data_IF_844067477178
#
_entry.id   IF_844067477178
#
_cell.length_a   1.000
_cell.length_b   1.000
_cell.length_c   1.000
_cell.angle_alpha   90.00
_cell.angle_beta   90.00
_cell.angle_gamma   90.00
#
_symmetry.space_group_name_H-M   'P 1'
#
loop_
_entity.id
_entity.type
_entity.pdbx_description
1 polymer ?
#
# COMPACT_ATOMS: atom_id res chain seq x y z
N UNK A 1 -1.47 -15.63 -4.13
CA UNK A 1 0.01 -16.35 -4.69
C UNK A 1 -0.02 -17.11 -4.83
N UNK A 2 1.42 -17.62 -6.10
CA UNK A 2 1.33 -18.81 -6.43
C UNK A 2 1.82 -19.94 -5.71
N UNK A 3 1.12 -21.02 -5.45
CA UNK A 3 0.80 -22.44 -4.97
C UNK A 3 2.39 -23.12 -5.47
N UNK A 4 3.34 -23.42 -4.98
CA UNK A 4 4.12 -24.53 -5.40
C UNK A 4 4.61 -25.34 -4.66
N UNK A 5 4.48 -26.67 -4.84
CA UNK A 5 4.53 -27.82 -3.83
C UNK A 5 5.81 -27.61 -3.03
N UNK A 6 5.78 -28.15 -1.66
CA UNK A 6 6.69 -27.68 -0.60
C UNK A 6 7.53 -29.21 -1.20
N UNK A 7 9.20 -28.50 -0.72
CA UNK A 7 10.27 -29.32 -1.15
C UNK A 7 11.03 -29.27 0.00
N UNK A 8 11.56 -29.87 0.50
CA UNK A 8 12.79 -30.33 1.70
C UNK A 8 13.85 -29.27 1.02
N UNK A 9 13.97 -29.33 0.11
CA UNK A 9 15.17 -28.83 -0.57
C UNK A 9 15.81 -27.49 -0.41
N UNK A 10 14.64 -26.38 -0.52
CA UNK A 10 14.59 -25.51 -0.29
C UNK A 10 14.70 -24.74 1.40
N UNK A 11 14.38 -25.34 2.20
CA UNK A 11 15.16 -25.38 3.60
C UNK A 11 16.11 -25.64 3.97
N UNK A 12 16.68 -26.93 3.42
CA UNK A 12 18.23 -27.34 3.02
C UNK A 12 18.63 -26.21 2.64
N UNK A 13 19.15 -25.79 1.73
CA UNK A 13 19.69 -24.73 1.03
C UNK A 13 19.69 -23.86 1.65
N UNK A 14 18.38 -23.05 2.28
CA UNK A 14 18.35 -21.86 2.97
C UNK A 14 19.22 -21.87 3.83
N UNK A 15 19.11 -22.47 5.05
CA UNK A 15 20.18 -23.22 6.11
C UNK A 15 21.49 -23.64 5.85
N UNK A 16 22.05 -24.04 5.17
CA UNK A 16 23.22 -24.40 4.26
C UNK A 16 23.64 -22.64 4.12
N UNK A 17 23.29 -22.12 3.77
CA UNK A 17 23.81 -20.90 3.16
C UNK A 17 23.71 -19.55 4.65
N UNK A 18 22.92 -20.12 5.66
CA UNK A 18 23.01 -19.38 6.53
C UNK A 18 24.07 -19.55 7.87
N UNK A 19 24.75 -21.15 7.41
CA UNK A 19 26.06 -21.41 7.99
C UNK A 19 27.22 -21.41 6.90
N UNK A 20 27.10 -21.01 5.84
CA UNK A 20 28.39 -20.91 5.05
C UNK A 20 28.68 -19.18 5.21
N UNK A 21 27.28 -18.28 5.55
CA UNK A 21 27.39 -16.79 6.04
C UNK A 21 28.43 -16.60 7.23
N UNK A 22 28.13 -17.22 8.05
CA UNK A 22 28.66 -17.39 9.44
C UNK A 22 30.27 -18.18 9.69
N UNK A 23 30.37 -19.10 9.64
CA UNK A 23 31.25 -19.91 9.24
C UNK A 23 32.55 -20.16 8.10
N UNK A 24 32.15 -19.18 6.72
CA UNK A 24 32.63 -19.39 5.87
C UNK A 24 32.83 -20.46 4.98
N UNK A 25 33.64 -20.37 4.00
CA UNK A 25 33.80 -21.46 2.56
C UNK A 25 34.17 -22.75 3.13
N UNK A 26 34.76 -22.92 4.49
CA UNK A 26 35.18 -24.51 4.74
C UNK A 26 34.09 -25.08 5.65
N UNK A 27 32.79 -24.34 5.85
CA UNK A 27 31.70 -24.78 6.12
C UNK A 27 31.12 -25.94 5.58
N UNK A 28 31.15 -25.33 3.98
CA UNK A 28 30.70 -26.57 2.98
C UNK A 28 31.38 -27.82 2.79
N UNK A 29 32.42 -28.17 3.53
CA UNK A 29 33.14 -29.54 3.81
C UNK A 29 33.07 -30.08 4.67
N UNK A 30 32.58 -29.51 6.06
CA UNK A 30 32.08 -30.11 7.26
C UNK A 30 30.87 -31.22 7.21
N UNK A 31 31.02 -32.54 7.91
CA UNK A 31 30.09 -33.63 8.05
C UNK A 31 29.27 -32.90 9.65
N UNK A 32 29.62 -32.30 10.27
CA UNK A 32 28.95 -31.96 10.99
C UNK A 32 28.01 -30.68 11.08
N UNK A 33 28.39 -29.52 9.60
CA UNK A 33 26.95 -28.99 9.28
C UNK A 33 26.41 -29.96 8.15
N UNK A 34 26.65 -30.30 7.66
CA UNK A 34 25.67 -31.29 7.03
C UNK A 34 24.79 -32.33 7.79
N UNK A 35 25.15 -32.78 8.47
CA UNK A 35 24.49 -33.54 9.24
C UNK A 35 23.24 -31.96 10.46
N UNK A 36 23.74 -31.67 10.83
CA UNK A 36 23.16 -30.37 11.30
C UNK A 36 22.03 -29.80 10.54
N UNK A 37 22.50 -29.59 9.29
CA UNK A 37 21.12 -29.01 8.41
C UNK A 37 20.24 -30.15 8.05
N UNK A 38 20.51 -31.50 7.74
CA UNK A 38 19.66 -32.59 7.78
C UNK A 38 18.71 -32.61 8.59
N UNK A 39 19.30 -32.94 9.90
CA UNK A 39 18.46 -32.74 11.14
C UNK A 39 17.04 -31.58 11.35
N UNK A 40 18.01 -30.28 11.08
CA UNK A 40 16.65 -29.38 11.62
C UNK A 40 15.66 -29.54 10.30
N UNK A 41 16.27 -29.39 9.06
CA UNK A 41 15.01 -29.55 7.76
C UNK A 41 13.95 -30.76 8.25
N UNK A 42 14.67 -31.90 8.59
CA UNK A 42 14.10 -32.94 8.99
C UNK A 42 12.73 -32.31 10.06
N UNK A 43 13.12 -31.56 11.41
CA UNK A 43 12.75 -31.01 12.35
C UNK A 43 11.38 -30.06 11.81
N UNK A 44 11.76 -29.19 10.93
CA UNK A 44 10.97 -28.07 10.26
C UNK A 44 9.70 -29.06 9.58
N UNK A 45 10.30 -30.11 8.73
CA UNK A 45 9.02 -30.73 7.84
C UNK A 45 8.12 -32.02 8.89
N UNK A 46 8.64 -32.25 9.85
CA UNK A 46 7.79 -32.98 10.85
C UNK A 46 6.88 -32.02 11.69
N UNK A 47 7.59 -30.78 11.64
CA UNK A 47 6.50 -30.16 12.33
C UNK A 47 5.17 -29.69 11.66
N UNK A 48 5.45 -29.47 10.35
CA UNK A 48 4.15 -29.05 9.29
C UNK A 48 3.65 -30.37 9.27
N UNK A 49 4.25 -31.24 8.53
CA UNK A 49 3.38 -33.05 8.95
C UNK A 49 2.15 -33.05 9.69
N UNK A 50 2.86 -32.81 11.11
CA UNK A 50 2.18 -33.33 12.40
C UNK A 50 0.91 -31.88 12.54
N UNK A 51 1.30 -30.74 12.02
CA UNK A 51 0.41 -29.93 11.91
C UNK A 51 -0.89 -30.41 11.01
N UNK A 52 -0.63 -30.46 10.11
CA UNK A 52 -1.47 -30.74 8.61
C UNK A 52 -1.32 -32.19 8.14
N UNK A 53 -1.85 -33.11 8.94
CA UNK A 53 -1.53 -34.50 8.55
C UNK A 53 -2.43 -35.12 7.09
N UNK A 54 -3.49 -33.74 6.88
CA UNK A 54 -4.32 -34.45 5.84
C UNK A 54 -3.81 -33.19 4.37
N UNK A 55 -2.56 -32.46 4.52
CA UNK A 55 -1.88 -31.37 4.02
C UNK A 55 -2.92 -29.95 4.15
N UNK A 56 -2.43 -28.86 3.49
CA UNK A 56 -2.59 -28.35 3.55
C UNK A 56 -1.62 -26.70 2.83
N UNK A 57 -1.96 -25.56 2.64
CA UNK A 57 -1.27 -24.73 2.16
C UNK A 57 -0.64 -23.99 3.47
N UNK A 58 1.13 -23.99 3.81
CA UNK A 58 1.81 -23.04 4.39
C UNK A 58 2.39 -21.83 4.23
N UNK A 59 2.37 -20.98 4.39
CA UNK A 59 2.51 -19.37 3.88
C UNK A 59 3.85 -19.86 4.61
N UNK A 60 4.84 -18.86 2.84
CA UNK A 60 6.21 -18.95 3.21
C UNK A 60 7.13 -18.36 4.57
N UNK A 61 6.46 -17.29 5.17
CA UNK A 61 6.54 -16.90 6.43
C UNK A 61 6.48 -17.91 7.72
N UNK A 62 5.57 -18.80 7.92
CA UNK A 62 5.91 -19.58 8.63
C UNK A 62 6.63 -20.42 8.39
N UNK A 63 7.21 -21.23 7.54
CA UNK A 63 8.18 -21.62 7.17
C UNK A 63 9.21 -21.32 7.75
N UNK A 64 9.84 -20.10 7.56
CA UNK A 64 11.23 -19.70 7.93
C UNK A 64 11.01 -18.71 9.21
N UNK A 65 9.90 -18.59 10.03
CA UNK A 65 9.80 -18.28 11.14
C UNK A 65 10.01 -19.81 11.84
N UNK A 66 9.67 -21.42 11.74
CA UNK A 66 10.28 -22.44 11.95
C UNK A 66 11.86 -22.54 11.57
N UNK A 67 11.94 -22.24 10.43
CA UNK A 67 13.56 -22.20 10.06
C UNK A 67 14.36 -21.62 11.85
N UNK A 68 14.14 -20.64 11.58
CA UNK A 68 14.62 -19.69 12.61
C UNK A 68 14.70 -20.00 14.02
N UNK A 69 13.55 -20.68 14.28
CA UNK A 69 13.24 -21.19 16.09
C UNK A 69 14.38 -22.33 15.70
N UNK A 70 14.01 -23.41 14.91
CA UNK A 70 14.63 -24.47 15.04
C UNK A 70 16.16 -24.38 15.29
N UNK A 71 16.86 -23.04 14.46
CA UNK A 71 18.35 -22.81 14.48
C UNK A 71 18.85 -22.44 16.05
N UNK A 72 18.01 -21.90 16.08
CA UNK A 72 18.01 -21.17 17.97
C UNK A 72 17.63 -22.14 18.72
N UNK A 73 17.06 -23.38 19.05
CA UNK A 73 16.73 -24.16 19.55
C UNK A 73 18.27 -25.74 19.47
N UNK A 74 18.37 -25.20 18.39
CA UNK A 74 19.86 -26.06 18.10
C UNK A 74 21.38 -25.48 18.84
N UNK A 75 20.82 -23.99 19.10
CA UNK A 75 22.26 -23.76 20.05
C UNK A 75 22.19 -23.03 18.83
N UNK A 76 22.13 -22.95 17.41
CA UNK A 76 23.37 -21.86 16.60
C UNK A 76 22.64 -20.28 16.40
N UNK A 77 22.84 -20.18 17.46
CA UNK A 77 22.41 -18.57 17.49
C UNK A 77 23.13 -17.63 16.71
N UNK A 78 24.07 -17.59 16.46
CA UNK A 78 25.06 -16.41 15.71
C UNK A 78 24.90 -16.94 13.57
N UNK A 79 24.32 -18.24 13.46
CA UNK A 79 23.64 -18.70 12.65
C UNK A 79 21.85 -18.60 12.23
N UNK A 80 21.00 -18.29 13.11
CA UNK A 80 19.84 -17.91 13.24
C UNK A 80 19.91 -16.26 13.00
N UNK A 81 20.48 -15.64 13.69
CA UNK A 81 20.52 -14.12 13.63
C UNK A 81 21.16 -13.87 11.83
N UNK A 82 22.22 -14.33 11.39
CA UNK A 82 22.47 -14.12 10.25
C UNK A 82 21.53 -14.83 8.83
N UNK A 83 20.99 -15.56 9.66
CA UNK A 83 19.74 -15.95 8.43
C UNK A 83 18.40 -15.37 8.55
N UNK A 84 17.85 -14.14 9.40
CA UNK A 84 17.20 -12.95 9.80
C UNK A 84 17.56 -12.23 8.87
N UNK A 85 18.99 -11.47 8.73
CA UNK A 85 19.66 -10.34 8.32
C UNK A 85 19.12 -11.37 6.60
N UNK A 86 19.79 -11.80 6.49
CA UNK A 86 19.42 -12.87 5.15
C UNK A 86 18.23 -12.72 4.34
N UNK A 87 16.94 -13.14 5.14
CA UNK A 87 16.01 -13.17 5.00
C UNK A 87 15.53 -11.76 4.40
N UNK A 88 15.63 -10.58 5.40
CA UNK A 88 15.34 -8.97 5.45
C UNK A 88 16.19 -8.50 4.33
N UNK A 89 17.54 -9.06 3.90
CA UNK A 89 18.11 -8.71 3.28
C UNK A 89 17.17 -8.58 1.52
N UNK A 90 17.18 -10.08 1.43
CA UNK A 90 16.41 -10.92 0.55
C UNK A 90 15.14 -10.22 0.27
N UNK A 91 14.59 -9.79 0.95
CA UNK A 91 12.69 -9.01 1.16
C UNK A 91 13.08 -7.88 0.35
N UNK A 92 14.07 -7.12 1.23
CA UNK A 92 14.45 -5.84 0.58
C UNK A 92 14.91 -5.96 -0.95
N UNK A 93 15.61 -6.92 -1.34
CA UNK A 93 16.36 -7.14 -2.50
C UNK A 93 15.31 -7.08 -3.82
N UNK A 94 14.39 -8.03 -3.26
CA UNK A 94 12.92 -8.67 -3.92
C UNK A 94 12.21 -7.63 -4.38
N UNK A 95 11.89 -6.51 -3.05
CA UNK A 95 11.55 -5.36 -3.30
C UNK A 95 11.84 -4.30 -4.37
N UNK A 96 13.32 -4.42 -4.11
CA UNK A 96 14.10 -3.52 -5.40
C UNK A 96 13.86 -4.03 -6.81
N UNK A 97 14.11 -5.23 -6.43
CA UNK A 97 14.25 -5.69 -8.22
C UNK A 97 12.82 -6.02 -8.92
N UNK A 98 11.60 -5.74 -7.77
CA UNK A 98 10.15 -5.41 -8.25
C UNK A 98 10.07 -4.40 -8.96
N UNK A 99 11.01 -3.14 -8.49
CA UNK A 99 11.26 -2.01 -9.35
C UNK A 99 11.58 -2.02 -10.80
N UNK A 100 12.44 -3.04 -11.19
CA UNK A 100 13.54 -3.43 -12.31
C UNK A 100 12.97 -4.06 -13.13
N UNK A 101 12.12 -5.22 -12.97
CA UNK A 101 11.61 -5.87 -13.66
C UNK A 101 10.23 -5.59 -14.32
N UNK A 102 10.72 -5.36 -15.66
CA UNK A 102 9.18 -4.72 -16.85
C UNK A 102 8.35 -5.60 -16.07
N UNK A 103 7.04 -4.70 -15.63
CA UNK A 103 6.27 -4.75 -14.90
C UNK A 103 5.67 -6.17 -15.30
N UNK A 104 5.60 -7.35 -15.51
CA UNK A 104 4.38 -8.17 -16.04
C UNK A 104 3.49 -7.49 -16.27
N UNK A 105 2.77 -7.89 -16.74
CA UNK A 105 1.55 -7.26 -17.69
C UNK A 105 0.63 -8.05 -16.68
N UNK A 106 0.38 -6.91 -15.59
CA UNK A 106 -0.94 -7.57 -14.67
C UNK A 106 -2.06 -7.79 -16.08
N UNK A 107 -3.00 -8.90 -16.02
CA UNK A 107 -4.25 -8.67 -17.52
C UNK A 107 -4.61 -6.83 -17.21
N UNK A 108 -4.65 -6.29 -18.04
CA UNK A 108 -4.94 -5.07 -18.12
C UNK A 108 -6.57 -5.08 -17.52
N UNK A 109 -6.69 -4.65 -16.01
CA UNK A 109 -7.59 -4.76 -15.35
C UNK A 109 -8.49 -3.13 -15.78
N UNK A 110 -9.86 -3.73 -16.52
CA UNK A 110 -10.78 -2.90 -16.94
C UNK A 110 -11.57 -1.91 -15.43
N UNK A 111 -11.63 -0.97 -15.65
CA UNK A 111 -12.81 -0.15 -14.91
C UNK A 111 -14.03 0.11 -15.57
N UNK A 112 -15.23 0.07 -14.64
CA UNK A 112 -16.26 0.90 -15.35
C UNK A 112 -16.66 2.27 -14.94
N UNK A 113 -16.09 3.01 -15.66
CA UNK A 113 -16.52 4.44 -15.37
C UNK A 113 -18.21 4.82 -15.01
N UNK A 114 -18.34 6.07 -14.78
CA UNK A 114 -19.82 6.54 -14.02
C UNK A 114 -20.87 6.35 -15.00
N UNK A 115 -20.67 6.89 -16.65
CA UNK A 115 -21.20 6.49 -17.76
C UNK A 115 -21.25 5.31 -18.01
N UNK A 116 -20.95 3.88 -17.46
CA UNK A 116 -21.13 2.84 -17.72
C UNK A 116 -20.12 2.14 -18.58
N UNK A 117 -19.27 3.11 -19.57
CA UNK A 117 -17.98 2.89 -20.45
C UNK A 117 -17.36 1.97 -19.47
N UNK A 118 -16.38 0.71 -20.35
CA UNK A 118 -15.32 -0.14 -19.78
C UNK A 118 -14.00 0.74 -20.38
N UNK A 119 -13.29 0.97 -19.48
CA UNK A 119 -11.94 1.46 -19.99
C UNK A 119 -10.79 0.63 -19.08
N UNK A 120 -9.41 0.54 -19.46
CA UNK A 120 -8.37 0.58 -18.48
C UNK A 120 -7.88 1.38 -17.52
N UNK A 121 -8.03 0.26 -16.60
CA UNK A 121 -7.43 1.21 -14.74
C UNK A 121 -6.11 1.76 -15.31
N UNK A 122 -6.17 3.51 -15.11
CA UNK A 122 -4.56 4.22 -15.00
C UNK A 122 -3.98 3.79 -14.08
N UNK A 123 -3.11 3.32 -14.01
CA UNK A 123 -1.75 2.75 -13.32
C UNK A 123 -1.07 3.86 -13.22
N UNK A 124 -0.88 4.92 -14.47
CA UNK A 124 -0.11 6.15 -13.55
C UNK A 124 -0.89 6.91 -12.96
N UNK A 125 -1.84 7.08 -13.18
CA UNK A 125 -2.87 7.88 -12.16
C UNK A 125 -2.54 7.48 -10.33
N UNK A 126 -2.90 6.12 -10.60
CA UNK A 126 -3.18 5.28 -9.57
C UNK A 126 -1.21 5.47 -8.58
N UNK A 127 -0.31 5.40 -9.82
CA UNK A 127 0.89 5.22 -8.93
C UNK A 127 1.23 6.64 -8.24
N UNK A 128 0.53 7.86 -9.30
CA UNK A 128 0.91 8.85 -8.96
C UNK A 128 0.33 9.34 -7.54
N UNK A 129 -0.72 9.00 -7.22
CA UNK A 129 -1.90 9.78 -6.12
C UNK A 129 -1.57 8.69 -4.90
N UNK A 130 -0.85 7.12 -4.87
CA UNK A 130 -0.55 6.53 -3.87
C UNK A 130 1.21 7.53 -3.65
N UNK A 131 1.69 7.46 -4.84
CA UNK A 131 3.11 8.03 -4.41
C UNK A 131 3.19 9.62 -3.38
N UNK A 132 2.16 10.63 -3.96
CA UNK A 132 1.85 11.62 -2.89
C UNK A 132 1.28 11.90 -2.36
N UNK A 133 0.64 10.14 -1.54
CA UNK A 133 0.33 10.02 -0.39
C UNK A 133 1.25 10.00 0.71
N UNK A 134 2.43 8.95 0.23
CA UNK A 134 3.20 8.70 1.03
C UNK A 134 3.87 9.80 1.63
N UNK A 135 3.97 11.05 0.56
CA UNK A 135 4.98 11.60 0.28
C UNK A 135 5.50 12.48 1.48
N UNK A 136 6.91 12.66 2.05
CA UNK A 136 7.28 13.41 3.39
C UNK A 136 6.64 12.50 4.92
N UNK A 137 6.44 11.20 4.52
CA UNK A 137 5.90 10.35 5.56
C UNK A 137 7.08 9.20 5.86
N UNK A 138 7.46 9.08 7.19
CA UNK A 138 8.62 7.90 7.15
C UNK A 138 7.43 6.74 7.53
N UNK A 139 8.56 5.48 7.13
CA UNK A 139 7.77 4.09 7.21
C UNK A 139 6.59 3.58 6.46
N UNK A 140 6.44 4.25 5.66
CA UNK A 140 5.31 4.10 4.98
C UNK A 140 5.71 3.85 3.54
N UNK A 141 5.18 2.54 2.63
CA UNK A 141 5.62 2.16 1.24
C UNK A 141 4.51 1.58 0.29
N UNK A 142 4.34 3.00 -0.86
CA UNK A 142 3.99 3.25 -1.62
C UNK A 142 3.55 1.80 -2.67
N UNK A 143 4.55 1.19 -2.76
CA UNK A 143 4.09 0.26 -3.71
C UNK A 143 3.52 -0.98 -2.77
N UNK A 144 3.57 -1.57 -1.29
CA UNK A 144 3.19 -1.84 -0.50
C UNK A 144 1.36 -1.82 -0.66
N UNK A 145 0.99 -0.60 -0.33
CA UNK A 145 -0.44 -0.36 -0.66
C UNK A 145 -0.80 -0.50 -2.53
N UNK A 146 -0.44 -0.39 -2.99
CA UNK A 146 -0.85 -0.35 -4.42
C UNK A 146 -0.50 -1.97 -4.97
N UNK A 147 0.24 -2.76 -4.11
CA UNK A 147 -0.02 -4.04 -4.46
C UNK A 147 -1.18 -5.06 -3.93
N UNK A 148 -1.29 -4.48 -2.50
CA UNK A 148 -2.00 -5.46 -2.01
C UNK A 148 -3.25 -4.67 -2.60
N UNK A 149 -3.66 -3.58 -3.23
CA UNK A 149 -5.24 -3.18 -3.55
C UNK A 149 -5.30 -3.70 -4.99
N UNK A 150 -3.93 -3.98 -5.99
CA UNK A 150 -4.37 -4.58 -6.95
C UNK A 150 -4.83 -5.98 -6.56
N UNK A 151 -4.10 -6.65 -5.73
CA UNK A 151 -4.77 -7.87 -5.56
C UNK A 151 -6.33 -7.94 -4.96
N UNK A 152 -6.96 -7.00 -4.84
CA UNK A 152 -8.23 -6.99 -4.18
C UNK A 152 -9.48 -6.44 -5.53
N UNK A 153 -8.68 -6.03 -6.55
CA UNK A 153 -9.56 -5.82 -7.65
C UNK A 153 -9.89 -6.97 -8.59
N UNK A 154 -10.84 -6.73 -9.22
CA UNK A 154 -11.25 -7.43 -10.18
C UNK A 154 -11.88 -6.61 -11.11
N UNK A 155 -11.60 -7.60 -12.87
CA UNK A 155 -11.88 -6.53 -13.89
C UNK A 155 -13.53 -6.11 -14.57
N UNK A 156 -13.75 -5.47 -14.67
CA UNK A 156 -14.82 -4.39 -14.66
C UNK A 156 -15.08 -3.72 -13.34
N UNK A 157 -14.71 -3.46 -12.24
CA UNK A 157 -14.78 -2.71 -11.05
C UNK A 157 -14.67 -1.33 -10.98
N UNK A 158 -15.76 -0.99 -10.41
CA UNK A 158 -16.06 0.43 -10.47
C UNK A 158 -15.29 1.53 -10.01
N UNK A 159 -14.77 2.81 -10.35
CA UNK A 159 -13.33 3.27 -10.37
C UNK A 159 -13.66 3.97 -8.76
N UNK A 160 -14.91 3.83 -8.91
CA UNK A 160 -15.10 4.80 -6.87
C UNK A 160 -14.75 3.19 -5.85
N UNK A 161 -15.16 2.18 -6.18
CA UNK A 161 -14.10 1.41 -5.55
C UNK A 161 -13.15 1.07 -5.74
N UNK A 162 -12.36 1.04 -7.08
CA UNK A 162 -11.44 1.12 -7.25
C UNK A 162 -10.40 2.00 -5.68
N UNK A 163 -11.05 3.60 -5.57
CA UNK A 163 -10.60 4.47 -4.50
C UNK A 163 -10.63 4.07 -3.36
N UNK A 164 -12.02 3.30 -3.06
CA UNK A 164 -12.35 2.95 -1.57
C UNK A 164 -11.48 1.94 -1.05
N UNK A 165 -11.09 0.81 -2.27
CA UNK A 165 -10.11 0.09 -2.67
C UNK A 165 -8.20 0.32 -1.42
N UNK A 166 -8.12 1.37 -1.89
CA UNK A 166 -6.78 1.93 -1.65
C UNK A 166 -6.68 2.66 -0.11
N UNK A 167 -8.07 3.53 -0.18
CA UNK A 167 -8.61 4.18 1.07
C UNK A 167 -8.31 2.82 2.39
N UNK A 168 -9.62 2.04 2.08
CA UNK A 168 -9.25 0.53 2.67
C UNK A 168 -8.29 -0.10 3.48
N UNK A 169 -7.06 -0.35 1.92
CA UNK A 169 -6.02 -0.94 2.15
C UNK A 169 -4.95 -0.05 2.72
N UNK A 170 -5.07 1.09 2.75
CA UNK A 170 -3.86 2.03 3.54
C UNK A 170 -4.53 1.99 5.32
N UNK A 171 -5.61 1.94 5.25
CA UNK A 171 -6.67 1.83 6.31
C UNK A 171 -5.90 0.41 7.77
N UNK A 172 -5.90 -0.53 6.84
CA UNK A 172 -5.93 -1.75 7.59
C UNK A 172 -4.12 -1.73 7.95
N UNK A 173 -2.93 -0.95 7.52
CA UNK A 173 -1.77 -0.62 7.73
C UNK A 173 -1.84 0.26 9.00
N UNK A 174 -2.50 1.38 9.30
CA UNK A 174 -2.96 2.03 10.78
C UNK A 174 -1.96 1.38 11.96
N UNK A 175 -2.23 0.01 11.82
CA UNK A 175 -2.39 -0.61 13.04
C UNK A 175 -0.89 -0.83 13.11
N UNK A 176 -0.05 -1.31 11.93
CA UNK A 176 1.51 -1.21 11.79
C UNK A 176 2.21 -0.08 12.10
N UNK A 177 1.74 0.82 11.88
CA UNK A 177 2.73 1.88 10.87
C UNK A 177 1.22 2.94 11.09
N UNK A 178 1.44 3.93 12.55
CA UNK A 178 0.97 5.50 12.83
C UNK A 178 0.58 6.26 11.67
N UNK A 179 1.44 6.71 10.80
CA UNK A 179 1.61 7.24 9.57
C UNK A 179 0.78 6.97 8.43
N UNK A 180 0.22 5.54 8.46
CA UNK A 180 -0.71 5.61 7.60
C UNK A 180 -2.08 6.05 7.57
N UNK A 181 -2.54 6.87 9.16
CA UNK A 181 -3.57 7.31 9.07
C UNK A 181 -3.64 8.53 7.97
N UNK A 182 -2.40 9.14 8.19
CA UNK A 182 -2.44 10.63 6.86
C UNK A 182 -1.93 10.09 5.43
N UNK A 183 -1.50 8.97 5.26
CA UNK A 183 -1.52 8.35 3.81
C UNK A 183 -3.13 8.24 3.18
N UNK A 184 -4.07 7.33 4.67
CA UNK A 184 -5.48 6.91 4.16
C UNK A 184 -6.24 8.44 3.73
N UNK A 185 -5.73 9.59 4.67
CA UNK A 185 -6.42 10.56 4.45
C UNK A 185 -6.35 10.98 3.22
N UNK A 186 -5.21 11.26 2.82
CA UNK A 186 -4.73 11.68 1.86
C UNK A 186 -5.25 11.01 0.94
N UNK A 187 -5.40 9.85 0.39
CA UNK A 187 -6.36 9.05 -0.59
C UNK A 187 -7.83 9.20 -0.48
N UNK A 188 -8.50 9.59 0.61
CA UNK A 188 -9.53 10.03 1.05
C UNK A 188 -9.91 11.08 0.32
N UNK A 189 -8.58 12.12 0.46
CA UNK A 189 -8.79 13.91 -0.47
C UNK A 189 -9.03 13.71 -1.52
N UNK A 190 -8.28 12.59 -2.22
CA UNK A 190 -8.15 12.69 -3.90
C UNK A 190 -9.71 12.35 -3.95
N UNK A 191 -10.46 11.71 -3.67
CA UNK A 191 -11.76 11.09 -4.01
C UNK A 191 -12.80 12.53 -3.87
N UNK A 192 -12.39 13.31 -2.40
CA UNK A 192 -13.23 14.66 -2.34
C UNK A 192 -12.88 15.47 -3.08
N UNK A 193 -11.78 15.53 -3.46
CA UNK A 193 -11.05 16.49 -4.62
C UNK A 193 -11.96 15.96 -6.18
N UNK A 194 -11.88 15.04 -6.56
CA UNK A 194 -12.92 14.57 -7.41
C UNK A 194 -14.05 15.11 -7.55
N UNK A 195 -15.38 14.74 -6.91
CA UNK A 195 -16.32 15.02 -6.00
C UNK A 195 -16.73 16.54 -6.34
N UNK A 196 -15.68 17.79 -5.33
CA UNK A 196 -15.65 19.16 -5.35
C UNK A 196 -15.56 19.63 -6.43
N UNK A 197 -14.25 18.67 -7.35
CA UNK A 197 -14.12 19.56 -8.58
C UNK A 197 -14.54 19.48 -9.86
N UNK A 198 -15.53 18.68 -9.60
CA UNK A 198 -16.41 18.10 -11.11
C UNK A 198 -17.97 18.75 -10.65
N UNK A 199 -18.49 18.86 -9.29
CA UNK A 199 -19.36 19.43 -9.03
C UNK A 199 -19.17 21.16 -9.50
N UNK A 200 -18.25 22.02 -8.97
CA UNK A 200 -17.72 22.93 -9.36
C UNK A 200 -17.75 23.41 -10.95
N UNK A 201 -17.16 22.20 -11.80
CA UNK A 201 -17.16 22.25 -12.89
C UNK A 201 -15.88 22.77 -13.37
N UNK A 202 -14.56 22.89 -12.24
CA UNK A 202 -13.25 23.10 -12.20
C UNK A 202 -12.54 22.29 -13.04
N UNK A 203 -12.61 21.06 -12.91
CA UNK A 203 -11.93 19.60 -13.49
C UNK A 203 -12.74 18.72 -13.11
N UNK A 204 -12.27 17.42 -13.84
CA UNK A 204 -13.05 15.84 -13.30
C UNK A 204 -12.16 15.22 -12.08
N UNK A 205 -10.52 16.21 -11.98
CA UNK A 205 -10.41 15.27 -10.76
C UNK A 205 -8.87 15.97 -10.87
N UNK A 206 -8.17 16.44 -9.67
CA UNK A 206 -6.75 16.91 -10.02
C UNK A 206 -6.17 15.91 -8.38
N UNK A 207 -4.55 15.62 -9.03
CA UNK A 207 -3.69 15.05 -7.54
C UNK A 207 -3.46 16.72 -6.39
N UNK A 208 -3.18 16.52 -5.33
CA UNK A 208 -2.56 17.38 -4.53
C UNK A 208 -1.48 18.35 -5.49
N UNK A 209 -0.80 17.82 -5.71
CA UNK A 209 0.02 18.60 -6.25
C UNK A 209 -0.26 19.85 -8.13
N UNK A 210 -1.22 19.05 -8.05
CA UNK A 210 -2.01 19.70 -9.46
C UNK A 210 -3.28 21.06 -8.60
N UNK A 211 -3.68 20.88 -7.31
CA UNK A 211 -4.32 21.25 -6.30
C UNK A 211 -3.32 22.99 -6.18
N UNK A 212 -2.09 23.12 -6.53
CA UNK A 212 -1.49 24.70 -6.30
C UNK A 212 -2.16 25.64 -7.35
N UNK A 213 -2.45 25.10 -8.45
CA UNK A 213 -3.20 26.05 -9.75
C UNK A 213 -4.53 25.67 -9.68
N UNK A 214 -5.19 24.84 -8.82
CA UNK A 214 -6.76 25.00 -9.04
C UNK A 214 -7.40 25.75 -7.42
N UNK A 215 -6.49 25.51 -6.49
CA UNK A 215 -7.53 26.64 -5.21
C UNK A 215 -7.89 27.78 -5.85
N UNK A 216 -6.74 28.46 -7.02
CA UNK A 216 -7.57 30.02 -7.63
C UNK A 216 -8.46 29.51 -8.25
N UNK A 217 -8.81 29.00 -8.63
CA UNK A 217 -10.13 29.06 -9.67
C UNK A 217 -10.82 28.65 -9.15
N UNK A 218 -11.24 27.17 -8.13
CA UNK A 218 -11.83 26.32 -6.89
C UNK A 218 -12.92 27.77 -6.63
N UNK A 219 -12.44 28.43 -5.80
CA UNK A 219 -12.71 29.43 -5.13
C UNK A 219 -13.90 30.29 -5.14
N UNK A 220 -13.80 31.10 -6.73
CA UNK A 220 -14.87 31.88 -6.89
C UNK A 220 -16.12 31.05 -7.55
N UNK A 221 -15.92 30.09 -8.02
CA UNK A 221 -16.84 28.69 -8.79
C UNK A 221 -17.43 28.54 -7.01
N UNK A 222 -17.14 28.06 -6.22
CA UNK A 222 -17.84 27.33 -4.72
C UNK A 222 -18.40 28.62 -4.52
N UNK A 223 -18.23 29.95 -4.41
CA UNK A 223 -19.05 31.03 -4.01
C UNK A 223 -19.98 31.29 -4.71
N UNK A 224 -19.80 31.26 -6.21
CA UNK A 224 -21.09 31.72 -6.89
C UNK A 224 -21.82 30.26 -6.94
N UNK A 225 -21.59 29.18 -6.68
CA UNK A 225 -22.73 28.14 -6.89
C UNK A 225 -23.39 28.16 -5.50
N UNK A 226 -22.47 27.93 -4.21
CA UNK A 226 -22.81 27.81 -3.14
C UNK A 226 -23.96 29.27 -2.57
N UNK A 227 -23.75 30.35 -2.85
CA UNK A 227 -24.77 31.36 -3.50
C UNK A 227 -25.96 30.68 -4.01
N UNK A 228 -26.06 30.41 -5.42
CA UNK A 228 -27.00 29.99 -6.30
C UNK A 228 -27.45 29.26 -5.55
N UNK A 229 -27.21 28.12 -4.66
CA UNK A 229 -27.98 27.17 -3.58
C UNK A 229 -28.22 27.50 -2.29
N UNK A 230 -28.48 28.83 -2.36
CA UNK A 230 -28.65 29.86 -1.03
C UNK A 230 -27.97 28.91 0.60
N UNK A 231 -27.02 28.25 -0.05
CA UNK A 231 -25.80 27.97 1.01
C UNK A 231 -25.17 29.09 1.85
N UNK A 232 -24.62 29.78 0.82
CA UNK A 232 -23.45 30.97 1.29
C UNK A 232 -24.25 32.68 1.13
N UNK A 233 -23.58 33.48 1.72
CA UNK A 233 -24.36 34.65 2.02
C UNK A 233 -23.75 35.47 0.06
N UNK A 234 -24.52 35.95 -0.47
CA UNK A 234 -24.16 37.17 -1.85
C UNK A 234 -22.85 37.74 -1.25
N UNK A 235 -22.40 38.49 -0.17
CA UNK A 235 -21.59 39.64 0.31
C UNK A 235 -20.23 38.86 0.17
N UNK A 236 -20.14 37.59 0.04
CA UNK A 236 -18.76 36.96 -0.09
C UNK A 236 -18.75 37.01 -1.03
N UNK A 237 -19.14 37.40 -2.37
CA UNK A 237 -19.01 37.84 -3.91
C UNK A 237 -18.42 38.84 -4.06
N UNK A 238 -18.20 39.93 -3.14
CA UNK A 238 -17.81 41.15 -3.29
C UNK A 238 -16.55 41.30 -2.36
N UNK A 239 -15.95 40.23 -1.91
CA UNK A 239 -14.70 40.10 -1.87
C UNK A 239 -13.47 39.40 -2.45
N UNK A 240 -12.13 40.11 -2.69
CA UNK A 240 -11.79 39.68 -3.67
C UNK A 240 -10.94 38.49 -3.99
N UNK A 241 -11.64 37.50 -4.60
CA UNK A 241 -12.07 36.01 -4.75
C UNK A 241 -10.48 35.51 -5.26
N UNK A 242 -10.16 36.05 -6.03
CA UNK A 242 -8.76 36.03 -6.88
C UNK A 242 -7.68 36.20 -5.80
N UNK A 243 -7.04 37.27 -5.20
CA UNK A 243 -6.53 37.15 -4.25
C UNK A 243 -6.57 36.12 -3.18
N UNK A 244 -7.61 36.13 -2.84
CA UNK A 244 -8.06 35.14 -1.65
C UNK A 244 -7.85 33.52 -1.93
N UNK A 245 -8.29 33.01 -3.40
CA UNK A 245 -7.64 32.26 -4.33
C UNK A 245 -6.36 31.60 -3.75
N UNK A 246 -5.32 32.85 -4.63
CA UNK A 246 -4.04 32.57 -4.53
C UNK A 246 -3.79 32.51 -3.00
N UNK A 247 -4.18 32.70 -2.08
CA UNK A 247 -3.84 33.30 -0.77
C UNK A 247 -4.08 31.51 0.24
N UNK A 248 -4.72 30.18 -0.48
CA UNK A 248 -4.99 29.37 0.15
C UNK A 248 -3.86 28.59 -0.15
N UNK A 249 -3.23 27.72 0.51
CA UNK A 249 -2.41 26.91 1.57
C UNK A 249 -2.29 25.39 1.00
N UNK A 250 -2.15 24.62 -0.29
CA UNK A 250 -2.78 23.55 -0.50
C UNK A 250 -1.91 22.43 0.65
N UNK A 251 -0.62 22.78 0.95
CA UNK A 251 -0.08 22.10 1.92
C UNK A 251 -0.38 21.55 3.39
N UNK A 252 -1.83 22.58 3.56
CA UNK A 252 -2.71 22.33 4.60
C UNK A 252 -3.46 20.71 5.00
N UNK A 253 -3.45 20.82 3.35
CA UNK A 253 -4.32 19.13 3.34
C UNK A 253 -3.88 17.86 3.54
N UNK A 254 -2.74 17.90 3.87
CA UNK A 254 -1.35 16.84 4.29
C UNK A 254 -1.84 16.75 5.69
N UNK A 255 -1.90 17.58 6.58
CA UNK A 255 -2.38 17.78 7.97
C UNK A 255 -3.16 16.65 8.41
N UNK A 256 -4.16 16.43 7.89
CA UNK A 256 -5.37 15.91 8.19
C UNK A 256 -5.12 14.26 7.96
N UNK A 257 -5.28 13.50 9.85
CA UNK A 257 -6.03 11.95 10.01
C UNK A 257 -7.17 11.71 9.21
N UNK A 258 -7.04 10.95 8.95
CA UNK A 258 -8.17 10.21 8.71
C UNK A 258 -9.32 10.17 9.30
N UNK A 259 -9.44 9.42 10.48
CA UNK A 259 -10.31 9.82 11.45
C UNK A 259 -10.99 11.40 11.25
N UNK A 260 -10.10 12.24 11.46
CA UNK A 260 -10.60 13.51 11.51
C UNK A 260 -11.29 13.87 9.85
N UNK A 261 -10.74 13.52 9.10
CA UNK A 261 -11.04 13.95 7.49
C UNK A 261 -12.70 13.10 6.93
N UNK A 262 -12.65 12.15 8.05
CA UNK A 262 -13.28 11.00 7.61
C UNK A 262 -14.73 11.75 8.73
N UNK A 263 -14.77 11.74 9.67
CA UNK A 263 -15.40 12.89 10.49
C UNK A 263 -16.20 14.43 10.00
N UNK A 264 -14.84 15.02 9.03
CA UNK A 264 -16.07 16.38 8.86
C UNK A 264 -16.64 16.31 7.52
N UNK A 265 -15.84 15.12 6.45
CA UNK A 265 -16.83 14.27 5.55
C UNK A 265 -18.49 13.71 6.08
N UNK A 266 -18.18 12.97 7.05
CA UNK A 266 -19.87 12.47 7.66
C UNK A 266 -20.79 13.49 8.00
N UNK A 267 -20.08 14.73 8.52
CA UNK A 267 -20.68 15.05 9.45
C UNK A 267 -21.06 16.67 9.32
N UNK A 268 -19.61 17.53 9.14
CA UNK A 268 -20.05 18.76 8.64
C UNK A 268 -19.68 19.45 7.60
N UNK A 269 -19.31 18.46 6.43
CA UNK A 269 -19.62 19.21 5.03
C UNK A 269 -20.95 19.43 4.90
N UNK A 270 -21.05 20.23 3.73
CA UNK A 270 -22.74 20.49 3.25
C UNK A 270 -22.50 19.28 2.03
N UNK A 271 -23.27 18.45 2.22
CA UNK A 271 -23.27 17.97 1.06
C UNK A 271 -25.25 18.30 -0.11
N UNK A 272 -24.53 18.84 -1.09
CA UNK A 272 -25.82 19.20 -1.81
C UNK A 272 -25.98 18.06 -3.11
N UNK A 273 -27.11 17.20 -3.32
CA UNK A 273 -27.22 16.61 -4.35
C UNK A 273 -26.39 14.87 -4.22
N UNK A 274 -25.82 14.61 -3.14
CA UNK A 274 -25.03 13.10 -2.73
C UNK A 274 -23.85 13.70 -3.47
N UNK A 275 -23.54 15.46 -3.33
CA UNK A 275 -21.94 15.57 -3.30
C UNK A 275 -21.01 16.35 -1.95
#
# INVERSE_FOLDING_TARGET
LPIFPYTDDKITVAITKAFLAVEGGTAAASSRIHDTVARLTEQVTATFKRRMPSGGTIHIEEIQDQVELALMRAGEQKVARDYVIYRDSRAKERAVRSIDEPVQAHPSIRITRADGSLAPLDMGRLNTIVTEACEGLEEVDANLIQSETLKNLYDGVALKDVNTALVMTARTLVEREPNYSFVTARLLMDTLRAEGLSFLEVADSATHHEMVDLYAKALPSYIAKGIQHELLNPILATFDLEKLGKAINHERDQQFTYLGLQTLYDRYFIHKDGV
#
